data_IF_006761449459
#
_entry.id   IF_006761449459
#
_cell.length_a   1.000
_cell.length_b   1.000
_cell.length_c   1.000
_cell.angle_alpha   90.00
_cell.angle_beta   90.00
_cell.angle_gamma   90.00
#
_symmetry.space_group_name_H-M   'P 1'
#
loop_
_entity.id
_entity.type
_entity.pdbx_description
1 polymer ?
#
# COMPACT_ATOMS: atom_id res chain seq x y z
N UNK A 1 30.73 -51.75 -7.56
CA UNK A 1 30.28 -50.55 -8.02
C UNK A 1 28.56 -50.92 -8.29
N UNK A 2 27.52 -50.19 -7.68
CA UNK A 2 25.89 -50.34 -8.08
C UNK A 2 25.63 -49.00 -7.48
N UNK A 3 25.78 -48.18 -8.32
CA UNK A 3 25.20 -47.09 -8.31
C UNK A 3 23.40 -47.36 -7.90
N UNK A 4 22.82 -47.46 -6.63
CA UNK A 4 21.03 -47.27 -6.70
C UNK A 4 20.90 -46.02 -6.96
N UNK A 5 20.94 -45.66 -7.97
CA UNK A 5 20.39 -44.11 -8.15
C UNK A 5 19.34 -43.79 -7.59
N UNK A 6 18.75 -43.37 -6.26
CA UNK A 6 17.98 -43.48 -5.29
C UNK A 6 17.65 -41.93 -5.80
N UNK A 7 16.78 -41.80 -7.01
CA UNK A 7 16.25 -40.83 -7.74
C UNK A 7 15.00 -40.27 -7.09
N UNK A 8 15.32 -39.13 -6.25
CA UNK A 8 14.01 -38.53 -4.99
C UNK A 8 12.92 -38.26 -5.85
N UNK A 9 11.49 -39.31 -5.20
CA UNK A 9 10.53 -38.97 -6.45
C UNK A 9 9.92 -36.91 -5.94
N UNK A 10 9.99 -36.67 -7.29
CA UNK A 10 9.77 -35.20 -7.33
C UNK A 10 8.78 -34.51 -7.18
N UNK A 11 8.09 -33.65 -6.30
CA UNK A 11 6.38 -32.82 -6.04
C UNK A 11 6.16 -32.78 -7.38
N UNK A 12 5.25 -32.86 -8.74
CA UNK A 12 4.94 -32.21 -9.40
C UNK A 12 3.94 -30.50 -8.92
N UNK A 13 4.65 -29.65 -9.63
CA UNK A 13 4.19 -28.39 -9.71
C UNK A 13 3.37 -28.01 -10.83
N UNK A 14 1.94 -27.96 -11.17
CA UNK A 14 1.62 -27.33 -12.58
C UNK A 14 1.54 -25.76 -12.35
N UNK A 15 1.71 -24.99 -13.51
CA UNK A 15 1.64 -23.71 -13.71
C UNK A 15 0.61 -23.36 -14.61
N UNK A 16 -0.54 -23.14 -14.40
CA UNK A 16 -1.14 -22.45 -15.56
C UNK A 16 -1.58 -21.17 -15.73
N UNK A 17 -2.04 -20.78 -16.92
CA UNK A 17 -1.33 -19.36 -17.64
C UNK A 17 -2.91 -19.11 -18.25
N UNK A 18 -3.04 -17.74 -18.62
CA UNK A 18 -4.53 -17.54 -19.27
C UNK A 18 -3.76 -16.67 -20.62
N UNK A 19 -4.50 -16.64 -21.65
CA UNK A 19 -4.26 -16.22 -22.79
C UNK A 19 -5.53 -16.09 -24.06
N UNK A 20 -5.61 -15.11 -25.03
CA UNK A 20 -5.84 -14.73 -26.33
C UNK A 20 -4.80 -14.83 -27.26
N UNK A 21 -3.52 -14.40 -26.87
CA UNK A 21 -2.51 -13.68 -27.47
C UNK A 21 -1.45 -14.28 -27.61
N UNK A 22 -0.75 -15.72 -27.32
CA UNK A 22 0.55 -16.43 -27.74
C UNK A 22 1.73 -15.77 -26.17
N UNK A 23 1.37 -15.19 -25.78
CA UNK A 23 2.54 -14.37 -24.45
C UNK A 23 2.99 -15.90 -23.53
N UNK A 24 1.81 -16.66 -23.51
CA UNK A 24 2.26 -17.90 -22.22
C UNK A 24 3.23 -18.40 -22.31
N UNK A 25 4.04 -19.14 -23.57
CA UNK A 25 5.00 -19.40 -23.24
C UNK A 25 5.96 -19.26 -22.44
N UNK A 26 6.56 -17.57 -22.90
CA UNK A 26 7.32 -17.07 -22.54
C UNK A 26 6.88 -17.09 -20.85
N UNK A 27 5.62 -16.68 -20.42
CA UNK A 27 5.51 -16.80 -19.28
C UNK A 27 5.87 -17.90 -18.20
N UNK A 28 5.08 -18.98 -18.92
CA UNK A 28 5.51 -20.80 -18.55
C UNK A 28 7.47 -20.82 -18.18
N UNK A 29 7.71 -20.39 -19.34
CA UNK A 29 9.29 -20.56 -19.34
C UNK A 29 10.00 -19.38 -18.25
N UNK A 30 9.43 -18.19 -18.27
CA UNK A 30 9.77 -17.22 -17.01
C UNK A 30 9.60 -18.10 -15.18
N UNK A 31 8.62 -18.70 -15.14
CA UNK A 31 7.83 -19.30 -14.10
C UNK A 31 8.81 -20.72 -14.09
N UNK A 32 8.66 -21.22 -14.68
CA UNK A 32 10.02 -22.76 -14.75
C UNK A 32 11.11 -22.08 -14.12
N UNK A 33 11.84 -21.31 -15.34
CA UNK A 33 13.19 -20.31 -14.64
C UNK A 33 13.39 -20.58 -13.43
N UNK A 34 12.54 -19.12 -12.28
CA UNK A 34 12.38 -19.15 -11.26
C UNK A 34 12.21 -19.96 -10.01
N UNK A 35 11.40 -21.13 -10.58
CA UNK A 35 11.60 -21.97 -9.73
C UNK A 35 12.74 -23.27 -9.51
N UNK A 36 13.58 -23.37 -10.74
CA UNK A 36 14.64 -24.12 -10.58
C UNK A 36 15.91 -23.39 -9.86
N UNK A 37 15.60 -21.96 -9.46
CA UNK A 37 17.02 -22.22 -8.50
C UNK A 37 16.68 -22.62 -7.04
N UNK A 38 16.05 -23.04 -6.72
CA UNK A 38 15.69 -23.46 -5.17
C UNK A 38 15.98 -24.92 -4.83
N UNK A 39 15.89 -25.84 -6.02
CA UNK A 39 15.81 -27.31 -5.57
C UNK A 39 15.16 -28.05 -4.49
N UNK A 40 13.95 -27.53 -4.16
CA UNK A 40 13.22 -27.87 -3.71
C UNK A 40 12.46 -29.39 -3.91
N UNK A 41 13.17 -30.06 -4.57
CA UNK A 41 12.44 -31.76 -5.00
C UNK A 41 11.20 -31.40 -5.79
N UNK A 42 10.70 -30.57 -6.91
CA UNK A 42 10.46 -29.98 -7.68
C UNK A 42 10.53 -30.23 -8.69
N UNK A 43 9.39 -30.82 -9.49
CA UNK A 43 9.39 -30.86 -11.26
C UNK A 43 8.01 -29.87 -11.54
N UNK A 44 8.38 -28.75 -12.43
CA UNK A 44 7.76 -27.60 -12.83
C UNK A 44 7.22 -27.98 -14.42
N UNK A 45 5.89 -28.14 -14.88
CA UNK A 45 5.20 -28.22 -16.09
C UNK A 45 3.92 -27.60 -16.38
N UNK A 46 4.09 -26.87 -17.19
CA UNK A 46 2.97 -25.82 -17.76
C UNK A 46 2.84 -26.54 -19.23
N UNK A 47 1.49 -25.43 -19.61
CA UNK A 47 0.22 -26.25 -20.48
C UNK A 47 0.72 -25.05 -21.67
N UNK A 48 1.64 -25.54 -22.32
CA UNK A 48 1.91 -25.03 -24.15
C UNK A 48 0.87 -25.36 -24.85
N UNK A 49 0.53 -24.46 -25.62
CA UNK A 49 -0.95 -24.57 -26.38
C UNK A 49 -0.59 -24.72 -27.84
N UNK A 50 0.68 -24.74 -28.28
CA UNK A 50 0.97 -24.56 -29.92
C UNK A 50 1.26 -25.95 -30.10
N UNK A 51 0.73 -27.74 -29.74
CA UNK A 51 1.27 -28.14 -30.01
C UNK A 51 -0.12 -29.42 -30.35
N UNK A 52 0.27 -30.17 -30.90
CA UNK A 52 -0.70 -31.13 -31.54
C UNK A 52 -1.24 -32.51 -30.84
N UNK A 53 -2.39 -33.06 -30.84
CA UNK A 53 -3.16 -33.99 -30.43
C UNK A 53 -3.11 -35.10 -29.36
N UNK A 54 -1.62 -35.58 -29.32
CA UNK A 54 -1.23 -36.49 -28.34
C UNK A 54 -1.45 -35.80 -27.33
N UNK A 55 -0.72 -34.63 -26.85
CA UNK A 55 -0.69 -33.60 -25.88
C UNK A 55 -1.52 -33.58 -24.90
N UNK A 56 -2.40 -33.55 -25.47
CA UNK A 56 -4.10 -33.41 -24.39
C UNK A 56 -3.83 -34.73 -23.28
N UNK A 57 -3.73 -35.61 -23.94
CA UNK A 57 -3.26 -37.24 -22.89
C UNK A 57 -2.41 -36.97 -21.59
N UNK A 58 -0.91 -36.26 -22.41
CA UNK A 58 0.15 -35.83 -21.43
C UNK A 58 -0.57 -34.86 -20.65
N UNK A 59 -0.89 -33.87 -21.25
CA UNK A 59 -1.85 -32.73 -19.98
C UNK A 59 -2.23 -33.01 -19.00
N UNK A 60 -3.61 -34.08 -19.77
CA UNK A 60 -4.23 -34.71 -18.10
C UNK A 60 -3.59 -35.31 -17.33
N UNK A 61 -2.14 -36.32 -17.55
CA UNK A 61 -1.27 -37.06 -16.97
C UNK A 61 -1.01 -36.30 -15.67
N UNK A 62 0.05 -35.14 -16.46
CA UNK A 62 0.64 -34.30 -15.48
C UNK A 62 -0.51 -33.08 -14.16
N UNK A 63 -1.77 -32.52 -15.40
CA UNK A 63 -2.71 -32.05 -14.36
C UNK A 63 -3.48 -33.41 -13.59
N UNK A 64 -3.41 -34.71 -13.70
CA UNK A 64 -3.80 -35.21 -12.28
C UNK A 64 -2.62 -35.25 -11.65
N UNK A 65 -1.47 -35.66 -11.47
CA UNK A 65 -0.45 -36.44 -10.75
C UNK A 65 -0.01 -34.88 -10.63
N UNK A 66 0.15 -33.69 -10.40
CA UNK A 66 0.14 -32.60 -10.32
C UNK A 66 -0.24 -32.34 -8.75
N UNK A 67 1.11 -32.24 -7.63
CA UNK A 67 1.03 -32.03 -6.05
C UNK A 67 0.11 -30.63 -5.89
N UNK A 68 1.06 -29.28 -6.79
CA UNK A 68 0.62 -28.64 -6.28
C UNK A 68 0.20 -27.34 -7.99
N UNK A 69 -0.59 -26.57 -7.95
CA UNK A 69 -0.78 -25.48 -8.95
C UNK A 69 -0.83 -23.43 -8.88
N UNK A 70 0.05 -23.17 -9.45
CA UNK A 70 -0.09 -22.11 -9.56
C UNK A 70 -0.75 -21.36 -10.65
N UNK A 71 -1.34 -20.46 -10.40
CA UNK A 71 -2.32 -19.95 -11.21
C UNK A 71 -1.97 -18.81 -11.72
N UNK A 72 -1.81 -18.46 -13.07
CA UNK A 72 -0.89 -17.05 -13.22
C UNK A 72 -2.48 -16.38 -14.71
N UNK A 73 -3.43 -15.77 -13.34
CA UNK A 73 -4.26 -14.77 -14.22
C UNK A 73 -4.29 -13.47 -14.38
N UNK A 74 -5.46 -13.39 -14.99
CA UNK A 74 -5.41 -11.67 -15.19
C UNK A 74 -7.28 -11.79 -14.96
N UNK A 75 -7.75 -10.33 -14.94
CA UNK A 75 -9.18 -9.92 -14.74
C UNK A 75 -9.90 -10.32 -16.16
N UNK A 76 -9.95 -9.88 -17.02
CA UNK A 76 -9.94 -10.54 -18.16
C UNK A 76 -9.86 -12.01 -18.80
N UNK A 77 -9.65 -13.05 -18.17
CA UNK A 77 -9.62 -14.55 -18.13
C UNK A 77 -9.56 -15.29 -17.03
N UNK A 78 -9.61 -15.09 -16.03
CA UNK A 78 -10.31 -15.56 -14.66
C UNK A 78 -11.24 -16.54 -15.08
N UNK A 79 -12.18 -16.27 -15.31
CA UNK A 79 -13.45 -16.78 -15.14
C UNK A 79 -13.28 -17.55 -16.81
N UNK A 80 -12.30 -17.81 -17.70
CA UNK A 80 -12.61 -18.83 -19.14
C UNK A 80 -12.51 -19.86 -18.52
N UNK A 81 -13.34 -20.65 -19.18
CA UNK A 81 -13.66 -22.26 -19.59
C UNK A 81 -12.44 -23.01 -19.39
N UNK A 82 -11.20 -22.61 -19.75
CA UNK A 82 -9.57 -23.04 -19.19
C UNK A 82 -9.16 -23.10 -17.86
N UNK A 83 -9.22 -21.83 -17.31
CA UNK A 83 -9.19 -22.23 -16.19
C UNK A 83 -9.95 -23.02 -14.66
N UNK A 84 -10.85 -22.39 -15.31
CA UNK A 84 -12.05 -24.02 -14.29
C UNK A 84 -11.62 -25.22 -15.03
N UNK A 85 -11.00 -25.59 -16.16
CA UNK A 85 -10.86 -27.24 -16.60
C UNK A 85 -9.38 -27.53 -16.03
N UNK A 86 -8.49 -27.02 -15.90
CA UNK A 86 -7.07 -26.60 -15.17
C UNK A 86 -7.44 -26.98 -13.57
N UNK A 87 -8.24 -25.93 -13.26
CA UNK A 87 -8.35 -26.01 -11.68
C UNK A 87 -9.17 -27.30 -11.53
N UNK A 88 -10.47 -27.64 -11.82
CA UNK A 88 -11.00 -28.56 -11.56
C UNK A 88 -10.00 -30.25 -11.43
N UNK A 89 -9.39 -30.37 -12.77
CA UNK A 89 -8.09 -31.43 -12.68
C UNK A 89 -7.00 -31.56 -11.84
N UNK A 90 -6.98 -30.29 -11.30
CA UNK A 90 -6.06 -30.53 -9.72
C UNK A 90 -6.67 -30.97 -8.93
N UNK A 91 -7.81 -30.35 -8.98
CA UNK A 91 -8.70 -30.49 -7.46
C UNK A 91 -9.44 -32.02 -7.24
N UNK A 92 -9.57 -32.35 -8.43
CA UNK A 92 -9.96 -34.14 -8.73
C UNK A 92 -9.43 -35.07 -7.81
N UNK A 93 -10.83 -35.80 -6.79
CA UNK A 93 -10.75 -36.86 -5.91
C UNK A 93 -9.76 -37.05 -4.75
N UNK A 94 -8.49 -35.91 -4.49
CA UNK A 94 -7.69 -36.56 -3.99
C UNK A 94 -8.00 -35.13 -2.58
N UNK A 95 -9.19 -34.63 -3.04
CA UNK A 95 -9.20 -33.33 -2.18
C UNK A 95 -10.59 -33.99 -1.01
N UNK A 96 -10.63 -33.61 -0.20
CA UNK A 96 -11.66 -34.15 1.23
C UNK A 96 -11.76 -33.28 2.07
N UNK A 97 -11.42 -31.84 2.13
CA UNK A 97 -11.33 -30.87 2.71
C UNK A 97 -11.35 -30.04 1.98
N UNK A 98 -11.67 -27.79 2.60
CA UNK A 98 -11.45 -26.85 2.31
C UNK A 98 -10.37 -26.88 2.35
N UNK A 99 -9.85 -27.01 3.63
CA UNK A 99 -8.06 -26.74 3.82
C UNK A 99 -7.12 -27.45 2.95
N UNK A 100 -7.30 -28.42 1.54
CA UNK A 100 -6.42 -29.40 0.99
C UNK A 100 -6.62 -28.46 -0.66
N UNK A 101 -7.98 -28.11 -0.45
CA UNK A 101 -8.02 -26.94 -1.75
C UNK A 101 -6.91 -25.66 -1.87
N UNK A 102 -7.16 -24.99 -0.28
CA UNK A 102 -6.02 -23.98 0.15
C UNK A 102 -4.58 -24.25 0.05
N UNK A 103 -3.74 -25.84 -0.19
CA UNK A 103 -2.55 -25.95 -0.18
C UNK A 103 -2.27 -26.46 -1.12
N UNK A 104 -3.18 -26.83 -1.94
CA UNK A 104 -2.33 -27.14 -3.47
C UNK A 104 -2.86 -26.12 -4.52
N UNK A 105 -3.51 -24.83 -4.55
CA UNK A 105 -3.97 -23.84 -5.58
C UNK A 105 -3.59 -22.14 -5.38
N UNK A 106 -2.61 -21.39 -5.72
CA UNK A 106 -2.12 -20.49 -5.72
C UNK A 106 -2.34 -19.59 -6.68
N UNK A 107 -3.40 -18.71 -6.90
CA UNK A 107 -4.42 -17.86 -7.72
C UNK A 107 -3.50 -16.46 -7.86
N UNK A 108 -2.18 -16.33 -8.62
CA UNK A 108 -1.49 -15.04 -8.81
C UNK A 108 -2.25 -14.37 -10.11
N UNK A 109 -2.63 -13.16 -9.55
CA UNK A 109 -2.98 -12.12 -10.72
C UNK A 109 -1.61 -11.02 -11.08
N UNK A 110 -1.47 -11.26 -12.59
CA UNK A 110 -0.58 -10.94 -13.24
C UNK A 110 -0.27 -9.25 -13.38
N UNK A 111 -1.51 -8.67 -13.47
CA UNK A 111 -1.95 -7.51 -14.16
C UNK A 111 -2.35 -6.42 -13.01
N UNK A 112 -1.96 -5.52 -12.97
CA UNK A 112 -1.89 -4.24 -12.18
C UNK A 112 -3.13 -3.48 -12.05
N UNK A 113 -4.03 -3.35 -13.31
CA UNK A 113 -4.97 -2.49 -13.89
C UNK A 113 -6.55 -2.47 -13.28
N UNK A 114 -6.75 -3.69 -12.65
CA UNK A 114 -7.91 -4.06 -12.81
C UNK A 114 -8.02 -4.83 -11.46
N UNK A 115 -8.40 -4.81 -10.48
CA UNK A 115 -8.64 -6.18 -9.05
C UNK A 115 -9.71 -7.32 -9.49
N UNK A 116 -9.39 -8.71 -9.69
CA UNK A 116 -9.99 -10.19 -9.61
C UNK A 116 -11.34 -9.66 -8.37
N UNK A 117 -12.76 -9.87 -8.55
CA UNK A 117 -13.21 -9.84 -7.46
C UNK A 117 -13.51 -11.41 -7.31
N UNK A 118 -12.61 -11.89 -6.30
CA UNK A 118 -12.70 -13.55 -6.15
C UNK A 118 -13.93 -13.94 -5.87
N UNK A 119 -15.01 -13.69 -5.05
CA UNK A 119 -16.23 -14.23 -4.74
C UNK A 119 -16.89 -14.43 -6.15
N UNK A 120 -16.61 -13.97 -7.23
CA UNK A 120 -16.85 -14.16 -8.80
C UNK A 120 -15.91 -15.01 -9.44
N UNK A 121 -15.13 -15.39 -9.03
CA UNK A 121 -14.36 -16.93 -9.56
C UNK A 121 -14.30 -17.70 -9.01
N UNK A 122 -13.25 -19.00 -9.92
CA UNK A 122 -13.50 -20.46 -9.52
C UNK A 122 -12.75 -20.49 -8.06
N UNK A 123 -11.77 -19.26 -7.55
CA UNK A 123 -11.18 -19.57 -6.40
C UNK A 123 -11.78 -18.54 -5.20
N UNK A 124 -13.11 -18.90 -5.63
CA UNK A 124 -13.43 -17.98 -4.31
C UNK A 124 -12.79 -18.86 -2.61
N UNK A 125 -12.63 -20.09 -2.91
CA UNK A 125 -11.51 -20.45 -1.44
C UNK A 125 -10.26 -20.48 -1.72
N UNK A 126 -9.47 -19.77 -2.55
CA UNK A 126 -8.67 -19.40 -2.12
C UNK A 126 -7.89 -17.85 -3.04
N UNK A 127 -7.61 -17.00 -1.86
CA UNK A 127 -6.97 -15.74 -2.24
C UNK A 127 -6.16 -15.66 -2.82
N UNK A 128 -6.80 -14.60 -4.02
CA UNK A 128 -6.17 -14.47 -5.19
C UNK A 128 -4.84 -13.10 -4.66
N UNK A 129 -4.07 -13.74 -4.87
CA UNK A 129 -2.59 -12.85 -4.30
C UNK A 129 -2.21 -11.96 -5.84
N UNK A 130 -2.17 -10.75 -5.42
CA UNK A 130 -1.03 -10.09 -6.36
C UNK A 130 -0.16 -10.74 -6.88
N UNK A 131 0.63 -10.39 -8.05
CA UNK A 131 2.41 -10.72 -8.30
C UNK A 131 3.19 -9.64 -7.49
N UNK A 132 3.50 -9.64 -6.28
CA UNK A 132 4.63 -8.85 -5.68
C UNK A 132 5.64 -10.25 -4.49
N UNK A 133 6.84 -9.50 -4.09
CA UNK A 133 7.65 -10.18 -3.37
C UNK A 133 7.45 -11.08 -2.18
N UNK A 134 6.21 -10.10 -1.18
CA UNK A 134 6.06 -10.69 -0.24
C UNK A 134 4.86 -12.28 -0.13
N UNK A 135 3.92 -12.15 -1.49
CA UNK A 135 3.35 -13.44 -2.01
C UNK A 135 4.09 -14.29 -2.82
N UNK A 136 5.39 -14.21 -3.45
CA UNK A 136 6.14 -14.90 -3.66
C UNK A 136 7.16 -15.83 -2.60
N UNK A 137 8.06 -14.73 -1.82
CA UNK A 137 8.16 -15.22 -0.37
C UNK A 137 7.04 -16.21 0.51
N UNK A 138 6.17 -16.40 0.58
CA UNK A 138 5.59 -16.79 1.44
C UNK A 138 4.94 -17.96 0.37
N UNK A 139 4.72 -18.11 -0.94
CA UNK A 139 5.31 -19.13 -1.70
C UNK A 139 6.46 -19.99 -1.53
N UNK A 140 7.47 -19.62 -1.80
CA UNK A 140 8.62 -20.43 -1.38
C UNK A 140 9.10 -21.00 -0.63
N UNK A 141 8.77 -20.11 0.94
CA UNK A 141 8.45 -20.60 1.85
C UNK A 141 7.62 -21.52 2.65
N UNK A 142 6.59 -21.70 1.34
CA UNK A 142 5.61 -22.88 2.01
C UNK A 142 6.23 -23.86 0.88
N UNK A 143 6.89 -24.17 0.02
CA UNK A 143 7.04 -25.27 -0.50
C UNK A 143 8.48 -25.64 -0.01
N UNK A 144 8.76 -24.89 0.11
CA UNK A 144 10.02 -25.16 1.19
C UNK A 144 9.76 -26.11 2.76
N UNK A 145 8.83 -25.77 3.10
CA UNK A 145 8.32 -26.15 4.30
C UNK A 145 7.43 -27.64 4.08
N UNK A 146 7.29 -27.94 2.99
CA UNK A 146 6.77 -29.11 2.24
C UNK A 146 8.11 -29.99 2.42
N UNK A 147 9.18 -29.42 1.46
CA UNK A 147 9.99 -30.25 1.51
C UNK A 147 10.86 -30.74 2.63
N UNK A 148 10.91 -29.80 3.50
CA UNK A 148 11.76 -30.06 4.35
C UNK A 148 10.94 -31.25 5.54
N UNK A 149 9.42 -31.29 5.25
CA UNK A 149 8.71 -32.21 5.78
C UNK A 149 8.44 -33.48 5.47
N UNK A 150 8.74 -33.55 3.91
CA UNK A 150 8.85 -34.46 2.82
C UNK A 150 9.94 -35.76 3.20
N UNK A 151 10.94 -34.90 3.43
CA UNK A 151 12.30 -35.21 3.60
C UNK A 151 12.72 -35.66 4.84
N UNK A 152 11.96 -34.93 5.69
CA UNK A 152 12.37 -35.15 6.97
C UNK A 152 13.78 -34.87 7.42
N UNK A 153 13.93 -33.46 6.72
CA UNK A 153 15.42 -32.80 7.30
C UNK A 153 15.63 -32.48 9.14
N UNK A 154 16.88 -32.38 9.30
CA UNK A 154 17.19 -31.59 10.55
C UNK A 154 16.91 -30.68 10.72
N UNK A 155 16.66 -29.74 11.93
CA UNK A 155 16.17 -28.81 12.17
C UNK A 155 17.56 -27.59 11.65
N UNK A 156 18.64 -28.10 12.15
CA UNK A 156 20.01 -27.34 11.86
C UNK A 156 19.87 -27.31 10.49
N UNK A 157 19.94 -28.09 9.41
CA UNK A 157 19.94 -28.16 7.62
C UNK A 157 18.73 -27.65 7.39
N UNK A 158 17.91 -27.79 7.79
CA UNK A 158 16.40 -27.06 7.19
C UNK A 158 17.01 -25.56 7.63
N UNK A 159 17.57 -24.93 8.60
CA UNK A 159 17.63 -23.19 8.59
C UNK A 159 18.53 -23.32 8.18
N UNK A 160 20.00 -23.52 7.58
CA UNK A 160 20.67 -23.51 6.75
C UNK A 160 20.24 -23.29 4.98
N UNK A 161 19.37 -24.52 5.21
CA UNK A 161 18.19 -24.42 3.61
C UNK A 161 17.26 -23.41 3.76
N UNK A 162 16.90 -22.89 4.82
CA UNK A 162 15.86 -21.92 4.67
C UNK A 162 17.09 -20.14 4.32
N UNK A 163 17.87 -19.72 5.07
CA UNK A 163 19.62 -19.37 4.40
C UNK A 163 19.40 -19.25 3.17
N UNK A 164 19.98 -20.04 2.66
CA UNK A 164 19.99 -20.44 1.13
C UNK A 164 19.27 -20.07 0.58
N UNK A 165 17.74 -20.19 0.90
CA UNK A 165 16.67 -20.33 -0.22
C UNK A 165 16.30 -18.53 -0.57
N UNK A 166 16.38 -18.29 0.96
CA UNK A 166 15.05 -16.64 0.89
C UNK A 166 16.95 -15.71 0.28
N UNK A 167 17.82 -15.93 0.78
CA UNK A 167 18.92 -15.34 -0.45
C UNK A 167 19.42 -15.24 -1.79
N UNK A 168 18.66 -16.84 -2.27
CA UNK A 168 18.57 -16.97 -3.69
C UNK A 168 17.20 -16.00 -4.42
N UNK A 169 16.24 -16.58 -2.93
CA UNK A 169 14.56 -15.36 -3.87
C UNK A 169 15.00 -14.00 -4.55
N UNK A 170 15.87 -13.10 -3.57
CA UNK A 170 15.82 -12.10 -3.81
C UNK A 170 16.63 -12.14 -5.50
N UNK A 171 17.11 -12.79 -5.81
CA UNK A 171 17.38 -12.30 -7.14
C UNK A 171 16.84 -12.70 -8.07
N UNK A 172 16.32 -14.00 -8.07
CA UNK A 172 15.47 -15.11 -8.45
C UNK A 172 14.02 -14.16 -9.24
N UNK A 173 13.05 -13.56 -7.96
CA UNK A 173 12.21 -12.43 -7.89
C UNK A 173 12.11 -11.85 -8.82
N UNK A 174 13.67 -10.86 -8.37
CA UNK A 174 13.98 -9.63 -9.26
C UNK A 174 14.06 -10.09 -10.59
N UNK A 175 14.61 -10.94 -11.05
CA UNK A 175 14.85 -11.64 -12.59
C UNK A 175 13.57 -11.97 -13.27
N UNK A 176 12.76 -13.33 -12.05
CA UNK A 176 11.20 -13.18 -12.81
C UNK A 176 10.23 -11.73 -12.70
N UNK A 177 10.68 -10.60 -11.58
CA UNK A 177 9.29 -9.52 -12.31
C UNK A 177 9.72 -8.87 -13.22
N UNK A 178 10.99 -8.81 -13.80
CA UNK A 178 12.14 -8.17 -14.88
C UNK A 178 11.17 -8.80 -16.09
N UNK A 179 11.02 -10.20 -16.34
CA UNK A 179 10.67 -10.93 -17.17
C UNK A 179 9.36 -10.79 -17.46
N UNK A 180 8.82 -10.59 -16.32
CA UNK A 180 7.06 -10.93 -16.16
C UNK A 180 6.49 -9.47 -16.74
N UNK A 181 7.21 -8.62 -15.97
CA UNK A 181 7.30 -7.25 -16.70
C UNK A 181 6.97 -7.12 -18.34
N UNK A 182 8.15 -7.44 -18.72
CA UNK A 182 8.42 -7.46 -20.09
C UNK A 182 7.47 -7.90 -20.96
N UNK A 183 7.56 -9.08 -20.81
CA UNK A 183 6.26 -9.62 -21.22
C UNK A 183 4.76 -9.16 -21.49
N UNK A 184 4.16 -8.57 -20.26
CA UNK A 184 3.38 -7.87 -19.94
C UNK A 184 2.83 -6.88 -20.92
N UNK A 185 4.23 -6.01 -20.89
CA UNK A 185 4.78 -4.79 -21.88
C UNK A 185 4.61 -5.14 -23.68
N UNK A 186 4.82 -6.11 -23.88
CA UNK A 186 4.07 -6.79 -25.04
C UNK A 186 2.48 -7.21 -25.67
N UNK A 187 1.68 -6.99 -24.49
CA UNK A 187 0.30 -6.80 -24.73
C UNK A 187 -0.04 -5.57 -25.73
N UNK A 188 -0.13 -5.59 -26.97
CA UNK A 188 -1.09 -4.10 -27.18
C UNK A 188 -2.09 -4.30 -26.89
N UNK A 189 -2.60 -2.71 -26.77
CA UNK A 189 -4.06 -2.37 -26.46
C UNK A 189 -4.99 -2.40 -27.76
N UNK A 190 -5.90 -3.52 -27.74
CA UNK A 190 -6.85 -3.55 -28.53
C UNK A 190 -7.20 -2.27 -28.93
N UNK A 191 -7.23 -2.12 -30.00
CA UNK A 191 -8.45 -0.50 -30.62
C UNK A 191 -9.97 -1.40 -30.19
N UNK A 192 -11.13 -0.44 -29.51
CA UNK A 192 -12.19 -1.04 -29.57
C UNK A 192 -12.88 -1.66 -30.95
N UNK A 193 -13.14 -2.81 -31.21
CA UNK A 193 -13.95 -3.27 -32.30
C UNK A 193 -14.67 -2.26 -33.32
N UNK A 194 -14.33 -1.85 -34.81
CA UNK A 194 -15.43 -0.57 -35.21
C UNK A 194 -16.40 -1.40 -35.32
N UNK A 195 -17.34 -0.81 -34.82
CA UNK A 195 -18.97 -0.84 -34.87
C UNK A 195 -18.78 0.30 -36.13
N UNK A 196 -19.05 -0.16 -37.00
CA UNK A 196 -18.95 1.15 -38.57
C UNK A 196 -20.41 1.06 -38.80
N UNK A 197 -21.34 1.96 -37.67
CA UNK A 197 -22.55 2.41 -38.57
C UNK A 197 -22.38 4.52 -38.11
N UNK A 198 -22.58 4.98 -38.96
CA UNK A 198 -22.24 6.26 -38.85
C UNK A 198 -23.44 6.82 -37.95
N UNK A 199 -24.32 6.07 -37.93
CA UNK A 199 -25.23 6.59 -36.65
C UNK A 199 -24.69 6.45 -35.14
N UNK A 200 -23.93 5.11 -35.05
CA UNK A 200 -22.98 4.64 -33.82
C UNK A 200 -22.00 5.87 -33.53
N UNK A 201 -21.29 6.34 -34.84
CA UNK A 201 -20.31 7.33 -34.81
C UNK A 201 -20.94 8.63 -33.99
N UNK A 202 -22.03 9.14 -34.91
CA UNK A 202 -22.65 10.32 -34.55
C UNK A 202 -23.13 10.48 -32.51
N UNK A 203 -23.50 9.32 -32.31
CA UNK A 203 -23.85 9.33 -30.96
C UNK A 203 -22.37 9.33 -30.37
N UNK A 204 -20.86 7.94 -30.53
CA UNK A 204 -20.25 8.60 -29.81
C UNK A 204 -19.89 9.93 -29.87
N UNK A 205 -19.81 10.99 -30.88
CA UNK A 205 -19.32 12.55 -30.89
C UNK A 205 -20.10 13.47 -30.51
N UNK A 206 -21.56 12.98 -30.63
CA UNK A 206 -22.32 13.97 -29.38
C UNK A 206 -22.07 13.57 -28.03
N UNK A 207 -21.56 12.40 -27.77
CA UNK A 207 -21.83 11.89 -26.26
C UNK A 207 -20.02 12.61 -25.65
N UNK A 208 -18.70 12.60 -26.68
CA UNK A 208 -18.10 13.77 -26.43
C UNK A 208 -17.74 15.16 -26.40
N UNK A 209 -18.86 15.45 -26.75
CA UNK A 209 -19.34 16.91 -26.80
C UNK A 209 -20.04 16.88 -25.87
N UNK A 210 -20.88 16.35 -25.22
CA UNK A 210 -21.20 16.52 -23.65
C UNK A 210 -20.65 16.17 -22.43
N UNK A 211 -19.55 15.56 -22.88
CA UNK A 211 -18.53 15.02 -21.63
C UNK A 211 -17.89 16.64 -21.98
N UNK A 212 -17.22 17.45 -22.95
CA UNK A 212 -15.91 18.21 -23.10
C UNK A 212 -17.18 19.53 -22.82
N UNK A 213 -18.37 19.55 -23.10
CA UNK A 213 -19.07 20.93 -22.30
C UNK A 213 -19.39 20.77 -20.68
N UNK A 214 -19.81 19.82 -20.06
CA UNK A 214 -19.98 19.21 -18.94
C UNK A 214 -18.43 19.47 -17.84
N UNK A 215 -17.37 19.37 -18.34
CA UNK A 215 -15.85 19.52 -18.05
C UNK A 215 -15.74 20.42 -17.99
N UNK A 216 -16.14 21.41 -19.26
CA UNK A 216 -15.89 22.98 -19.08
C UNK A 216 -16.73 23.93 -18.60
N UNK A 217 -18.26 23.31 -18.18
CA UNK A 217 -18.83 24.04 -16.89
C UNK A 217 -18.67 23.76 -15.32
N UNK A 218 -17.87 22.33 -15.71
CA UNK A 218 -17.04 21.98 -14.17
C UNK A 218 -16.02 22.51 -14.00
N UNK A 219 -15.15 23.35 -14.68
CA UNK A 219 -14.14 23.81 -14.83
C UNK A 219 -14.51 25.84 -14.91
N UNK A 220 -15.43 25.66 -15.20
CA UNK A 220 -16.25 27.11 -14.98
C UNK A 220 -16.54 27.81 -13.58
N UNK A 221 -17.36 26.59 -12.86
CA UNK A 221 -17.80 26.22 -11.71
C UNK A 221 -16.38 26.61 -10.72
N UNK A 222 -15.50 25.32 -11.11
CA UNK A 222 -14.13 25.64 -10.34
C UNK A 222 -13.45 27.20 -10.51
N UNK A 223 -13.36 28.12 -11.42
CA UNK A 223 -12.90 29.85 -11.40
C UNK A 223 -14.03 29.98 -10.99
N UNK A 224 -15.02 30.20 -10.73
CA UNK A 224 -16.25 31.00 -10.01
C UNK A 224 -15.99 30.66 -8.26
N UNK A 225 -15.62 29.18 -8.01
CA UNK A 225 -14.94 28.74 -6.68
C UNK A 225 -13.73 29.64 -6.01
N UNK A 226 -12.60 29.52 -7.40
CA UNK A 226 -11.81 30.12 -6.58
C UNK A 226 -12.18 31.81 -6.22
N UNK A 227 -12.25 32.50 -7.48
CA UNK A 227 -13.23 33.82 -6.79
C UNK A 227 -13.77 34.37 -6.28
N UNK A 228 -14.99 33.77 -5.71
CA UNK A 228 -15.69 33.63 -4.91
C UNK A 228 -14.84 33.34 -3.47
N UNK A 229 -13.29 32.23 -3.17
CA UNK A 229 -12.82 31.93 -2.27
C UNK A 229 -11.96 33.43 -1.96
N UNK A 230 -11.48 34.13 -3.25
CA UNK A 230 -10.28 35.12 -3.17
C UNK A 230 -11.16 36.33 -2.53
N UNK A 231 -12.09 36.72 -3.12
CA UNK A 231 -13.19 37.68 -2.51
C UNK A 231 -13.80 37.51 -0.75
N UNK A 232 -13.84 35.88 -0.29
CA UNK A 232 -14.45 35.96 0.64
C UNK A 232 -13.02 36.07 1.77
N UNK A 233 -11.85 35.61 1.50
CA UNK A 233 -10.34 35.62 2.23
C UNK A 233 -10.06 37.35 2.01
N UNK A 234 -10.14 38.47 1.16
CA UNK A 234 -10.73 39.48 0.77
C UNK A 234 -11.13 40.74 1.98
N UNK A 235 -12.67 40.12 2.17
CA UNK A 235 -13.54 40.52 2.94
C UNK A 235 -13.24 40.69 4.55
N UNK A 236 -12.69 39.08 4.46
CA UNK A 236 -12.55 38.41 6.15
C UNK A 236 -11.07 39.49 6.34
N UNK A 237 -10.10 39.44 5.05
CA UNK A 237 -9.20 41.25 5.69
C UNK A 237 -9.56 42.11 5.87
N UNK A 238 -10.58 42.42 4.90
CA UNK A 238 -10.97 43.83 5.72
C UNK A 238 -11.86 44.30 6.43
N UNK A 239 -12.71 42.78 7.48
CA UNK A 239 -13.06 43.04 8.55
C UNK A 239 -12.06 43.00 9.50
N UNK A 240 -11.02 42.44 9.29
CA UNK A 240 -9.68 42.02 10.43
C UNK A 240 -9.01 43.52 10.15
N UNK A 241 -9.06 44.12 9.43
CA UNK A 241 -8.41 45.90 9.46
C UNK A 241 -9.73 46.32 10.13
N UNK A 242 -10.37 46.41 10.12
CA UNK A 242 -11.58 47.16 11.15
C UNK A 242 -11.91 46.65 12.67
N UNK A 243 -11.03 45.50 13.16
CA UNK A 243 -11.45 44.92 14.51
C UNK A 243 -9.80 44.24 14.97
N UNK A 244 -8.89 44.63 15.01
CA UNK A 244 -7.77 44.60 16.31
C UNK A 244 -6.57 45.90 16.44
N UNK A 245 -6.91 46.28 18.07
CA UNK A 245 -5.91 46.49 18.23
C UNK A 245 -6.35 45.56 19.45
N UNK A 246 -3.98 45.11 19.73
CA UNK A 246 -4.16 43.35 20.42
C UNK A 246 -4.72 42.33 19.23
N UNK A 247 -4.32 40.98 19.50
CA UNK A 247 -3.14 40.70 20.43
C UNK A 247 -2.41 39.97 19.27
N UNK A 248 -0.54 39.83 19.57
CA UNK A 248 -0.03 38.89 18.71
C UNK A 248 0.58 37.57 19.07
N UNK A 249 0.51 36.54 18.59
CA UNK A 249 1.06 35.56 18.55
C UNK A 249 1.01 35.21 20.70
N UNK A 250 0.29 34.18 20.73
CA UNK A 250 0.06 33.21 21.93
C UNK A 250 0.70 32.44 22.81
N UNK A 251 1.33 31.29 21.41
CA UNK A 251 1.99 30.35 21.68
C UNK A 251 3.73 30.80 21.61
N UNK A 252 4.36 30.09 22.24
CA UNK A 252 5.86 29.80 22.52
C UNK A 252 6.33 29.07 21.60
N UNK A 253 7.95 29.34 20.88
CA UNK A 253 8.28 28.07 20.42
C UNK A 253 9.82 28.42 20.91
N UNK A 254 10.66 27.03 20.64
CA UNK A 254 11.96 27.27 20.53
C UNK A 254 12.71 26.79 19.48
N UNK A 255 14.24 27.95 18.97
CA UNK A 255 14.96 27.44 17.90
C UNK A 255 15.74 26.65 18.61
N UNK A 256 16.01 25.11 17.76
CA UNK A 256 16.61 24.10 18.57
C UNK A 256 18.45 24.31 17.54
N UNK A 257 18.50 25.52 16.51
CA UNK A 257 19.39 25.72 16.03
C UNK A 257 19.46 24.69 14.82
N UNK A 258 18.85 24.48 14.22
CA UNK A 258 17.92 23.46 12.53
C UNK A 258 17.43 24.00 12.02
N UNK A 259 17.04 25.84 11.89
CA UNK A 259 16.23 26.32 11.40
C UNK A 259 14.91 26.50 11.05
N UNK A 260 14.58 25.32 11.86
CA UNK A 260 12.64 25.23 12.23
C UNK A 260 12.92 25.73 13.73
N UNK A 261 11.71 26.54 13.81
CA UNK A 261 11.24 27.04 15.43
C UNK A 261 9.94 25.96 15.47
N UNK A 262 9.96 25.46 16.74
CA UNK A 262 9.18 24.10 16.72
C UNK A 262 8.38 24.87 17.80
N UNK A 263 7.44 24.35 18.37
CA UNK A 263 5.94 24.47 19.49
C UNK A 263 6.52 23.89 20.61
N UNK A 264 6.34 24.75 21.90
CA UNK A 264 6.82 24.41 23.34
C UNK A 264 5.86 22.86 23.96
N UNK A 265 4.26 23.15 23.39
CA UNK A 265 3.52 21.76 23.33
C UNK A 265 3.15 21.39 22.08
N UNK A 266 2.05 20.31 22.58
CA UNK A 266 1.03 20.14 21.45
C UNK A 266 0.19 20.84 21.10
N UNK A 267 -0.84 21.00 19.96
CA UNK A 267 -1.97 21.49 19.76
C UNK A 267 -3.51 21.26 20.63
N UNK A 268 -3.68 21.87 21.81
CA UNK A 268 -4.64 21.93 22.93
C UNK A 268 -3.96 21.38 24.02
N UNK A 269 -2.25 20.68 24.11
CA UNK A 269 -1.71 20.56 25.41
C UNK A 269 -1.10 21.89 25.97
N UNK A 270 -1.75 22.33 27.69
CA UNK A 270 -0.99 23.54 28.44
C UNK A 270 0.66 23.45 28.62
N UNK A 271 1.04 22.26 29.16
CA UNK A 271 2.49 22.09 29.05
C UNK A 271 3.11 20.70 28.03
N UNK A 272 4.48 21.03 27.97
CA UNK A 272 5.22 19.96 26.65
C UNK A 272 4.48 18.54 27.65
N UNK A 273 4.57 18.31 28.24
CA UNK A 273 4.27 16.56 29.00
C UNK A 273 3.08 16.20 28.65
N UNK A 274 2.06 17.71 28.26
CA UNK A 274 0.76 16.70 28.19
C UNK A 274 0.35 16.35 26.74
N UNK A 275 -0.23 15.31 26.24
CA UNK A 275 -0.21 14.99 25.08
C UNK A 275 -1.18 15.81 24.20
N UNK A 276 -1.86 16.69 24.40
CA UNK A 276 -3.23 17.41 23.56
C UNK A 276 -4.65 16.53 22.86
N UNK A 277 -4.58 17.53 21.94
CA UNK A 277 -5.21 17.07 21.10
C UNK A 277 -4.93 15.84 20.22
N UNK A 278 -5.79 14.79 19.49
CA UNK A 278 -5.55 14.28 18.52
C UNK A 278 -6.14 14.61 17.22
N UNK A 279 -5.62 14.34 15.98
CA UNK A 279 -6.27 14.74 14.34
C UNK A 279 -6.48 13.87 13.64
N UNK A 280 -7.05 13.63 12.53
CA UNK A 280 -7.16 13.00 11.32
C UNK A 280 -6.26 13.42 10.37
N UNK A 281 -5.52 13.00 9.76
CA UNK A 281 -4.66 13.75 8.73
C UNK A 281 -5.16 14.21 7.45
N UNK A 282 -5.11 15.89 8.00
CA UNK A 282 -6.04 17.00 7.15
C UNK A 282 -7.38 17.47 7.67
N UNK A 283 -7.73 16.75 8.88
CA UNK A 283 -8.77 17.02 9.76
C UNK A 283 -7.90 18.27 10.64
N UNK A 284 -8.93 19.36 10.47
CA UNK A 284 -8.97 20.33 11.94
C UNK A 284 -9.40 20.51 13.30
N UNK A 285 -10.18 19.55 13.57
CA UNK A 285 -10.75 18.96 14.87
C UNK A 285 -10.90 17.79 15.55
N UNK A 286 -10.36 17.61 16.93
CA UNK A 286 -10.78 15.92 16.78
C UNK A 286 -11.94 15.52 16.98
N UNK A 287 -12.02 14.26 17.35
CA UNK A 287 -13.85 13.72 17.01
C UNK A 287 -13.04 12.36 17.87
N UNK A 288 -14.14 11.54 18.35
CA UNK A 288 -14.24 10.18 19.08
C UNK A 288 -13.96 8.91 17.99
N UNK A 289 -14.33 9.50 17.10
CA UNK A 289 -14.20 7.91 16.14
C UNK A 289 -13.09 7.57 15.34
N UNK A 290 -12.01 7.30 14.92
CA UNK A 290 -11.18 7.88 14.04
C UNK A 290 -11.35 6.37 13.13
N UNK A 291 -12.28 5.99 12.31
CA UNK A 291 -12.56 5.33 11.27
C UNK A 291 -12.56 5.93 9.83
N UNK A 292 -12.90 4.88 9.13
CA UNK A 292 -12.82 5.22 7.56
C UNK A 292 -13.95 5.65 7.05
N UNK A 293 -14.93 5.77 8.00
CA UNK A 293 -16.74 6.05 8.05
C UNK A 293 -16.59 7.28 8.56
N UNK A 294 -16.07 7.77 9.36
CA UNK A 294 -15.68 9.22 9.73
C UNK A 294 -14.84 9.89 9.22
N UNK A 295 -13.76 9.56 8.38
CA UNK A 295 -12.99 10.58 7.56
C UNK A 295 -13.44 11.29 6.52
N UNK A 296 -13.07 12.89 6.78
CA UNK A 296 -13.60 13.58 6.06
C UNK A 296 -13.34 13.48 4.68
N UNK A 297 -12.03 13.26 4.22
CA UNK A 297 -11.74 12.92 2.92
C UNK A 297 -11.64 11.57 2.36
N UNK A 298 -12.58 10.66 2.85
CA UNK A 298 -13.12 9.65 2.45
C UNK A 298 -14.69 9.13 2.20
N UNK A 299 -15.00 8.02 1.31
CA UNK A 299 -16.29 7.60 1.45
C UNK A 299 -16.23 6.02 1.96
N UNK A 300 -15.99 6.31 3.37
CA UNK A 300 -15.85 5.32 4.16
C UNK A 300 -14.99 3.84 4.01
N UNK A 301 -14.20 3.78 2.98
CA UNK A 301 -12.73 3.06 3.11
C UNK A 301 -11.69 3.87 2.65
N UNK A 302 -10.41 3.51 2.36
CA UNK A 302 -9.45 3.70 2.22
C UNK A 302 -9.08 3.53 0.24
N UNK A 303 -10.26 3.39 -0.22
CA UNK A 303 -10.21 3.69 -2.03
C UNK A 303 -10.94 4.30 -2.37
N UNK A 304 -11.99 5.00 -1.36
CA UNK A 304 -12.53 6.17 -1.76
C UNK A 304 -12.13 7.01 -1.37
N UNK A 305 -10.81 7.81 -1.97
CA UNK A 305 -10.18 9.36 -1.06
C UNK A 305 -11.05 9.82 -2.33
N UNK A 306 -11.40 11.27 -1.48
CA UNK A 306 -11.83 12.83 -2.00
C UNK A 306 -11.14 13.71 -1.99
N UNK A 307 -9.34 13.97 -1.15
CA UNK A 307 -8.16 14.94 -1.33
C UNK A 307 -7.26 13.21 -1.32
N UNK A 308 -6.49 14.37 -1.87
CA UNK A 308 -4.80 13.68 -1.61
C UNK A 308 -4.34 12.32 -1.95
N UNK A 309 -4.83 11.17 -2.86
CA UNK A 309 -5.41 11.53 -4.39
C UNK A 309 -4.30 12.01 -5.58
N UNK A 310 -2.72 11.58 -5.34
CA UNK A 310 -2.27 11.07 -6.57
C UNK A 310 -2.92 9.75 -7.05
N UNK A 311 -3.15 8.89 -6.96
CA UNK A 311 -3.43 7.42 -7.39
C UNK A 311 -5.39 7.07 -7.58
N UNK A 312 -6.00 6.97 -8.93
CA UNK A 312 -7.49 6.91 -9.40
C UNK A 312 -7.96 5.51 -8.55
N UNK A 313 -6.82 4.83 -8.23
CA UNK A 313 -7.71 3.37 -7.81
C UNK A 313 -7.57 3.75 -5.87
N UNK A 314 -7.25 4.78 -5.54
CA UNK A 314 -7.72 5.18 -4.17
C UNK A 314 -8.51 6.34 -4.27
N UNK A 315 -8.95 6.75 -5.59
CA UNK A 315 -9.88 7.96 -5.74
C UNK A 315 -11.59 7.57 -5.32
N UNK A 316 -12.42 7.86 -4.89
CA UNK A 316 -13.65 8.25 -5.05
C UNK A 316 -13.83 8.33 -6.51
N UNK A 317 -14.73 7.22 -7.43
CA UNK A 317 -14.88 7.35 -8.52
C UNK A 317 -13.56 7.77 -9.98
N UNK A 318 -12.22 7.63 -9.29
CA UNK A 318 -11.30 8.00 -10.27
C UNK A 318 -10.58 9.26 -9.78
N UNK A 319 -11.45 9.68 -8.50
CA UNK A 319 -10.33 11.25 -7.96
C UNK A 319 -9.16 11.32 -8.15
N UNK A 320 -8.52 12.09 -8.28
CA UNK A 320 -7.15 12.52 -8.44
C UNK A 320 -7.17 14.10 -8.08
N UNK A 321 -6.30 14.92 -7.42
CA UNK A 321 -5.93 16.37 -7.25
C UNK A 321 -4.07 16.22 -7.11
N UNK A 322 -3.48 15.12 -7.24
CA UNK A 322 -2.13 15.12 -7.22
C UNK A 322 -1.28 15.53 -5.97
N UNK A 323 -2.24 16.40 -4.88
CA UNK A 323 -1.75 16.99 -3.81
C UNK A 323 -0.79 15.90 -2.91
N UNK A 324 0.32 16.52 -2.03
CA UNK A 324 1.15 15.52 -1.88
C UNK A 324 1.77 16.14 -0.20
N UNK A 325 1.07 17.72 -0.32
CA UNK A 325 1.45 18.25 0.97
C UNK A 325 0.05 18.88 1.70
N UNK A 326 -0.13 19.40 2.95
CA UNK A 326 -1.54 19.84 3.28
C UNK A 326 -1.87 21.46 2.89
N UNK A 327 -3.16 21.29 2.24
CA UNK A 327 -3.47 23.23 2.03
C UNK A 327 -3.94 23.51 3.46
N UNK A 328 -3.57 25.16 3.67
CA UNK A 328 -3.49 25.72 4.96
C UNK A 328 -4.69 26.24 5.67
N UNK A 329 -5.77 25.14 5.09
CA UNK A 329 -7.46 25.36 5.45
C UNK A 329 -7.10 23.73 6.10
N UNK A 330 -6.74 22.57 5.63
CA UNK A 330 -6.53 21.50 6.21
C UNK A 330 -5.70 21.18 7.23
N UNK A 331 -4.62 21.96 7.60
CA UNK A 331 -3.60 21.42 8.84
C UNK A 331 -4.18 22.19 9.65
N UNK A 332 -4.50 21.22 10.74
CA UNK A 332 -4.68 21.37 11.97
C UNK A 332 -3.75 22.85 12.73
N UNK A 333 -2.65 22.69 12.65
CA UNK A 333 -2.05 23.67 13.40
C UNK A 333 -2.12 25.19 12.77
N UNK A 334 -2.29 25.40 11.48
CA UNK A 334 -2.85 26.45 11.03
C UNK A 334 -4.53 26.84 11.07
N UNK A 335 -4.81 26.16 11.36
CA UNK A 335 -6.48 26.04 12.01
C UNK A 335 -6.79 26.23 13.27
N UNK A 336 -5.93 26.10 14.49
CA UNK A 336 -6.27 25.95 16.30
C UNK A 336 -4.99 27.05 16.10
N UNK A 337 -4.24 27.34 16.04
CA UNK A 337 -2.91 28.80 16.08
C UNK A 337 -2.62 29.13 15.41
N UNK A 338 -3.77 29.42 14.11
CA UNK A 338 -3.44 30.33 12.95
C UNK A 338 -2.05 30.65 11.98
N UNK A 339 -2.25 31.49 10.89
CA UNK A 339 -1.90 32.08 9.79
C UNK A 339 -0.06 31.50 10.26
N UNK A 340 0.53 31.86 11.74
CA UNK A 340 1.74 31.85 11.90
C UNK A 340 2.40 30.51 12.07
N UNK A 341 1.30 29.51 12.23
CA UNK A 341 1.33 27.68 12.69
C UNK A 341 1.15 27.25 11.49
N UNK A 342 2.21 26.05 11.50
CA UNK A 342 1.88 24.77 10.37
C UNK A 342 2.12 23.38 11.10
N UNK A 343 2.24 22.42 10.10
CA UNK A 343 2.21 21.21 10.69
C UNK A 343 3.88 21.33 10.40
N UNK A 344 4.95 20.45 11.04
CA UNK A 344 5.93 20.04 10.23
C UNK A 344 5.93 19.33 8.91
N UNK A 345 6.85 19.84 8.11
CA UNK A 345 7.09 18.72 6.71
C UNK A 345 7.49 17.35 6.94
N UNK A 346 7.70 16.58 6.46
CA UNK A 346 8.46 15.18 6.94
C UNK A 346 9.99 15.41 7.08
N UNK A 347 10.13 16.14 5.68
CA UNK A 347 11.67 16.74 5.78
C UNK A 347 12.44 17.48 7.31
N UNK A 348 11.32 18.09 8.02
CA UNK A 348 11.27 18.50 9.09
C UNK A 348 11.48 17.78 10.40
N UNK A 349 10.93 16.56 9.96
CA UNK A 349 11.03 15.58 11.18
C UNK A 349 12.55 14.91 10.92
N UNK A 350 12.74 14.35 9.61
CA UNK A 350 14.10 14.16 9.15
C UNK A 350 15.51 15.01 9.81
N UNK A 351 15.12 15.82 9.69
CA UNK A 351 16.19 16.89 10.19
C UNK A 351 15.75 17.07 11.47
N UNK A 352 14.95 17.52 12.40
CA UNK A 352 14.89 17.11 13.74
C UNK A 352 15.67 15.93 14.27
N UNK A 353 15.32 14.24 13.68
CA UNK A 353 15.93 13.08 14.08
C UNK A 353 17.19 13.12 13.77
N UNK A 354 17.75 13.66 12.49
CA UNK A 354 19.52 13.46 11.99
C UNK A 354 19.88 14.34 13.26
N UNK A 355 19.89 15.56 12.91
CA UNK A 355 20.59 16.85 13.89
C UNK A 355 20.31 17.47 15.41
N UNK A 356 19.57 16.52 16.02
CA UNK A 356 19.03 16.67 17.36
C UNK A 356 19.40 15.62 18.16
N UNK A 357 19.87 15.45 19.85
CA UNK A 357 19.91 14.82 20.53
C UNK A 357 19.05 14.04 21.48
N UNK A 358 18.29 12.65 20.79
CA UNK A 358 17.60 11.98 21.52
C UNK A 358 17.58 11.57 23.06
N UNK A 359 16.99 11.97 23.82
CA UNK A 359 17.08 11.38 24.88
C UNK A 359 15.78 10.70 25.69
N UNK A 360 15.60 9.66 26.22
CA UNK A 360 14.09 8.57 26.71
C UNK A 360 13.94 9.20 27.72
N UNK A 361 12.85 9.80 28.61
CA UNK A 361 12.49 10.23 29.83
C UNK A 361 11.57 9.01 30.06
N UNK A 362 11.85 8.91 31.26
CA UNK A 362 11.34 7.10 32.09
C UNK A 362 11.01 7.47 32.75
N UNK A 363 9.60 7.04 33.55
CA UNK A 363 8.71 6.76 34.51
C UNK A 363 8.83 5.21 34.95
N UNK A 364 10.35 4.66 35.55
CA UNK A 364 9.99 3.55 36.34
C UNK A 364 10.37 2.49 34.62
N UNK A 365 9.39 1.60 34.00
CA UNK A 365 9.21 1.03 32.94
C UNK A 365 8.47 1.63 31.74
N UNK A 366 7.86 2.63 32.18
CA UNK A 366 7.14 3.83 31.50
C UNK A 366 7.28 4.86 30.63
N UNK A 367 7.13 4.82 29.66
CA UNK A 367 8.04 5.80 28.71
C UNK A 367 7.19 6.75 28.85
N UNK A 368 7.99 8.12 29.27
CA UNK A 368 7.08 9.25 29.03
C UNK A 368 7.39 9.97 27.93
N UNK A 369 8.49 9.61 26.98
CA UNK A 369 8.49 10.90 25.96
C UNK A 369 10.15 10.54 25.64
N UNK A 370 10.27 11.98 25.02
CA UNK A 370 11.53 12.15 24.81
C UNK A 370 12.28 13.95 24.89
N UNK A 371 13.33 14.12 25.52
CA UNK A 371 13.77 15.59 25.80
C UNK A 371 14.70 15.37 23.75
N UNK A 372 14.37 16.36 23.39
CA UNK A 372 15.03 16.45 22.01
C UNK A 372 16.07 17.44 22.28
N UNK A 373 17.17 17.41 22.28
CA UNK A 373 18.03 18.40 22.49
C UNK A 373 18.96 18.93 21.00
N UNK A 374 18.85 20.39 20.77
CA UNK A 374 19.40 20.92 19.37
C UNK A 374 20.61 21.29 19.55
N UNK A 375 21.37 21.34 18.64
CA UNK A 375 23.16 21.44 18.29
C UNK A 375 23.15 23.01 19.28
N UNK A 376 22.27 23.81 18.94
CA UNK A 376 22.41 25.09 20.13
C UNK A 376 22.54 24.91 21.60
N UNK A 377 22.11 23.70 21.81
CA UNK A 377 22.08 23.79 23.41
C UNK A 377 20.46 24.26 24.22
N UNK A 378 19.32 24.29 23.19
CA UNK A 378 17.74 24.45 23.50
C UNK A 378 17.65 22.42 23.55
N UNK A 379 16.38 22.59 24.07
CA UNK A 379 15.78 21.65 24.05
C UNK A 379 13.90 21.89 23.61
N UNK A 380 13.52 20.56 23.41
CA UNK A 380 11.74 20.03 23.82
C UNK A 380 11.55 19.48 24.23
N UNK A 381 10.56 18.76 24.52
CA UNK A 381 9.64 17.60 25.31
C UNK A 381 8.81 16.87 24.27
N UNK A 382 8.90 15.71 23.63
CA UNK A 382 7.92 15.27 22.95
C UNK A 382 7.17 13.87 23.60
N UNK A 383 6.09 14.21 24.50
CA UNK A 383 5.58 13.19 24.87
C UNK A 383 5.09 12.28 24.36
N UNK A 384 4.95 10.57 25.21
CA UNK A 384 4.94 9.30 24.12
C UNK A 384 3.17 9.83 24.48
N UNK A 385 2.63 10.01 23.39
CA UNK A 385 0.96 10.14 23.23
C UNK A 385 0.39 8.83 22.95
N UNK A 386 1.15 8.15 22.14
CA UNK A 386 0.23 7.22 21.00
C UNK A 386 -0.69 7.66 20.13
N UNK A 387 -1.33 6.98 19.81
CA UNK A 387 -2.67 7.57 18.55
C UNK A 387 -3.88 6.84 18.73
N UNK A 388 -4.95 7.17 17.78
CA UNK A 388 -5.94 6.93 18.11
C UNK A 388 -6.27 5.88 16.80
N UNK A 389 -6.85 4.91 16.73
CA UNK A 389 -7.67 4.06 15.86
C UNK A 389 -8.73 3.59 16.13
N UNK A 390 -9.95 3.64 15.23
CA UNK A 390 -11.34 3.64 16.00
C UNK A 390 -11.72 4.88 17.15
N UNK A 391 -12.13 3.96 17.73
CA UNK A 391 -12.58 4.57 19.28
C UNK A 391 -11.34 4.42 20.12
N UNK A 392 -10.25 3.59 19.91
CA UNK A 392 -9.52 2.94 21.03
C UNK A 392 -7.80 3.90 21.02
N UNK A 393 -7.71 4.06 21.88
CA UNK A 393 -6.30 5.20 22.12
C UNK A 393 -5.02 4.03 22.40
N UNK A 394 -4.36 3.73 21.56
CA UNK A 394 -3.54 3.10 21.49
C UNK A 394 -2.29 3.48 22.12
N UNK A 395 -1.66 2.58 22.46
CA UNK A 395 0.29 2.79 23.32
C UNK A 395 0.49 3.98 23.69
N UNK A 396 -0.50 4.44 24.66
CA UNK A 396 -0.52 5.85 25.31
C UNK A 396 0.58 5.85 26.49
N UNK A 397 2.04 6.54 26.54
CA UNK A 397 2.86 6.41 26.94
C UNK A 397 3.78 5.34 27.15
N UNK A 398 3.82 4.10 25.58
CA UNK A 398 4.74 3.50 24.86
C UNK A 398 5.33 3.83 23.50
N UNK A 399 4.36 4.44 23.30
CA UNK A 399 4.86 4.97 21.83
C UNK A 399 4.34 6.82 21.44
N UNK A 400 4.99 7.41 20.45
CA UNK A 400 4.44 8.42 20.05
C UNK A 400 4.32 8.84 18.65
N UNK A 401 3.22 9.36 18.05
CA UNK A 401 2.66 8.90 16.99
C UNK A 401 2.30 10.48 15.98
N UNK A 402 3.53 11.08 15.65
CA UNK A 402 3.47 12.83 15.42
C UNK A 402 3.23 12.45 13.28
N UNK A 403 2.14 13.82 13.59
CA UNK A 403 1.61 13.83 12.31
C UNK A 403 2.60 14.36 11.50
N UNK A 404 2.78 14.64 9.79
CA UNK A 404 3.90 15.43 9.05
C UNK A 404 2.90 16.51 8.26
N UNK A 405 2.85 17.49 7.53
CA UNK A 405 1.87 17.64 6.42
C UNK A 405 1.88 16.76 5.43
N UNK A 406 2.91 16.07 5.49
CA UNK A 406 3.21 15.43 3.78
C UNK A 406 2.69 14.10 4.00
N UNK A 407 2.28 13.69 2.42
CA UNK A 407 0.92 12.36 2.32
C UNK A 407 2.31 11.09 1.82
N UNK A 408 2.17 10.06 2.19
CA UNK A 408 3.08 8.89 2.29
C UNK A 408 3.35 8.89 0.86
N UNK A 409 4.20 8.64 0.21
CA UNK A 409 5.22 8.47 -1.28
C UNK A 409 4.31 6.70 -1.70
N UNK A 410 4.77 5.61 -0.67
CA UNK A 410 4.02 4.49 -0.88
C UNK A 410 3.02 4.01 -1.26
N UNK A 411 2.22 5.10 0.06
CA UNK A 411 0.84 4.53 0.39
C UNK A 411 -0.26 6.12 0.31
N UNK A 412 -0.87 6.14 -1.08
CA UNK A 412 -2.42 6.62 -0.63
C UNK A 412 -2.96 6.17 0.49
N UNK A 413 -3.72 6.81 0.90
CA UNK A 413 -4.68 6.49 2.32
C UNK A 413 -3.68 6.73 3.42
N UNK A 414 -2.16 6.55 3.38
CA UNK A 414 -1.20 7.14 4.43
C UNK A 414 -0.69 8.50 4.33
N UNK A 415 0.10 8.68 5.53
CA UNK A 415 0.66 9.92 5.55
C UNK A 415 2.35 9.82 6.34
N UNK A 416 2.56 10.93 5.95
CA UNK A 416 3.88 10.62 7.12
C UNK A 416 3.84 10.88 8.58
N UNK A 417 4.38 10.24 8.99
CA UNK A 417 4.83 10.41 10.62
C UNK A 417 6.36 10.87 11.46
N UNK A 418 6.93 11.34 12.02
CA UNK A 418 7.70 10.67 13.28
C UNK A 418 7.26 9.59 14.32
N UNK A 419 7.70 8.53 14.33
CA UNK A 419 6.92 7.43 15.12
C UNK A 419 8.46 7.57 16.31
N UNK A 420 7.85 7.07 17.26
CA UNK A 420 9.10 6.29 18.45
C UNK A 420 8.09 5.80 19.51
N UNK A 421 9.23 4.87 20.16
CA UNK A 421 9.02 3.88 20.91
C UNK A 421 9.81 3.72 22.01
N UNK A 422 10.14 2.62 23.20
CA UNK A 422 11.06 2.44 23.98
C UNK A 422 12.35 2.34 23.23
N UNK A 423 12.60 1.97 22.60
CA UNK A 423 13.26 1.06 21.76
C UNK A 423 13.97 2.15 20.71
N UNK A 424 13.18 1.90 18.99
CA UNK A 424 14.00 3.21 18.70
C UNK A 424 12.77 4.62 18.24
N UNK A 425 13.21 5.53 17.56
CA UNK A 425 12.41 6.88 17.16
C UNK A 425 13.08 7.00 15.61
N UNK A 426 11.80 7.00 14.61
CA UNK A 426 11.86 6.79 13.36
C UNK A 426 11.20 7.66 12.42
N UNK A 427 11.84 8.69 11.72
CA UNK A 427 11.40 9.88 11.45
C UNK A 427 10.42 9.84 9.87
N UNK A 428 10.74 8.15 9.18
CA UNK A 428 10.44 8.06 7.94
C UNK A 428 9.54 7.14 8.20
N UNK A 429 8.41 6.94 8.90
CA UNK A 429 6.75 6.13 9.17
C UNK A 429 6.10 6.66 8.54
N UNK A 430 4.86 5.70 8.35
CA UNK A 430 3.45 6.29 8.44
C UNK A 430 2.33 5.72 9.04
N UNK A 431 1.24 6.57 8.64
CA UNK A 431 0.17 6.15 9.75
C UNK A 431 -1.24 6.14 8.64
N UNK A 432 -2.09 5.58 8.68
CA UNK A 432 -3.50 5.45 7.85
C UNK A 432 -4.06 6.47 8.40
N UNK A 433 -4.40 8.01 7.60
CA UNK A 433 -4.97 8.86 7.44
C UNK A 433 -6.00 8.93 8.42
N UNK A 434 -6.95 7.93 8.81
CA UNK A 434 -8.13 8.19 9.45
C UNK A 434 -7.65 8.56 11.07
N UNK A 435 -5.92 7.72 11.13
CA UNK A 435 -6.17 7.49 12.80
C UNK A 435 -5.85 8.68 13.53
N UNK A 436 -6.33 9.01 14.92
CA UNK A 436 -6.26 10.32 15.34
C UNK A 436 -4.28 10.25 15.84
N UNK A 437 -3.83 10.96 15.46
CA UNK A 437 -2.28 11.26 15.42
C UNK A 437 -2.23 13.00 16.64
N UNK A 438 -0.76 12.87 16.95
CA UNK A 438 -0.55 14.24 17.44
C UNK A 438 0.12 15.32 16.61
N UNK A 439 -0.28 16.65 16.96
CA UNK A 439 0.50 17.52 16.15
C UNK A 439 1.59 18.30 17.10
N UNK A 440 2.56 18.49 16.70
CA UNK A 440 3.42 19.31 17.34
C UNK A 440 3.63 20.67 16.10
N UNK A 441 3.16 21.75 16.31
CA UNK A 441 3.42 23.02 15.23
C UNK A 441 5.32 23.35 15.34
N UNK A 442 5.05 24.14 13.90
CA UNK A 442 6.30 24.74 13.78
C UNK A 442 5.78 25.80 13.07
N UNK A 443 6.09 27.47 13.70
CA UNK A 443 6.28 28.20 12.86
C UNK A 443 6.75 28.76 12.03
N UNK A 444 5.51 29.35 10.82
CA UNK A 444 6.26 29.80 9.36
C UNK A 444 7.41 31.00 9.92
N UNK A 445 8.40 31.17 8.95
CA UNK A 445 9.87 32.12 9.00
C UNK A 445 9.44 33.23 8.15
#
# INVERSE_FOLDING_TARGET
MSETNNKKEKDLLFVSWTNRDGLGKELGEAFTNFFTYFDLGIEVFYSDRDLAHDWYHELNEKLRSAKFGVFCITPKAVNSEWVNYELGSILNNRVQTCKDVKRRVFPIQLSNNERINRDKTPFAHNNVKMFCEDEFEALIDFLLKEYISKNNIEANEALDTQKHVSKIFKLAFRELKEKVETILKKEKPEEPKTVNSPEAQKVIDDLKQQLSDKNRDYDQQRRDYEQLQKQLIELKSQQKSQSTNQSSSEHEYVDLGIGTLWATCNIGANSPEEYGKYFAWGETQPKDDYSWSTYKYAKGDFANLTKYCYDERCGNNGFTDSLDELLPSDDAATANWGSDWRMPSWQQFKDLYARCKWKKRMSGKKLLGYDVKGPNGNSIFLPAAGWFEETSHKYASENGSYWSSSLSADYPSGGHILDFNSDNVDPDNWNGRRCGGSVRPVRRS
#
